data_IF_704720290195
#
_entry.id   IF_704720290195
#
_cell.length_a   1.000
_cell.length_b   1.000
_cell.length_c   1.000
_cell.angle_alpha   90.00
_cell.angle_beta   90.00
_cell.angle_gamma   90.00
#
_symmetry.space_group_name_H-M   'P 1'
#
loop_
_entity.id
_entity.type
_entity.pdbx_description
1 polymer ?
#
# COMPACT_ATOMS: atom_id res chain seq x y z
N UNK A 1 45.53 -8.22 -14.86
CA UNK A 1 45.11 -6.66 -14.61
C UNK A 1 43.87 -6.39 -13.41
N UNK A 2 44.30 -5.89 -12.28
CA UNK A 2 43.31 -5.49 -11.39
C UNK A 2 42.64 -4.83 -11.78
N UNK A 3 40.88 -5.29 -11.06
CA UNK A 3 39.77 -4.16 -11.44
C UNK A 3 40.24 -2.64 -10.95
N UNK A 4 39.33 -1.83 -11.48
CA UNK A 4 39.57 -0.32 -10.37
C UNK A 4 38.71 -0.70 -8.86
N UNK A 5 38.74 0.24 -8.36
CA UNK A 5 38.12 -0.11 -6.49
C UNK A 5 36.94 0.26 -7.09
N UNK A 6 36.32 1.59 -7.76
CA UNK A 6 35.39 2.15 -7.64
C UNK A 6 34.15 1.47 -8.26
N UNK A 7 34.08 0.60 -9.18
CA UNK A 7 33.55 0.39 -9.88
C UNK A 7 32.62 -0.94 -9.21
N UNK A 8 33.34 -1.92 -8.00
CA UNK A 8 32.59 -2.52 -7.06
C UNK A 8 32.11 -1.60 -5.88
N UNK A 9 32.43 -0.84 -5.36
CA UNK A 9 31.03 -0.27 -4.66
C UNK A 9 29.77 0.39 -4.85
N UNK A 10 29.94 0.84 -6.39
CA UNK A 10 28.67 1.19 -6.92
C UNK A 10 27.81 0.06 -7.30
N UNK A 11 28.18 -0.82 -7.95
CA UNK A 11 27.45 -2.24 -8.05
C UNK A 11 27.03 -2.52 -6.79
N UNK A 12 27.49 -3.08 -5.77
CA UNK A 12 27.03 -3.29 -4.39
C UNK A 12 25.95 -2.36 -3.33
N UNK A 13 26.20 -1.31 -3.81
CA UNK A 13 25.15 0.22 -3.59
C UNK A 13 23.53 -0.10 -4.61
N UNK A 14 23.94 -0.57 -5.49
CA UNK A 14 22.99 -0.87 -5.98
C UNK A 14 22.00 -2.34 -6.07
N UNK A 15 22.71 -3.20 -5.76
CA UNK A 15 22.25 -4.53 -5.31
C UNK A 15 21.70 -4.26 -4.63
N UNK A 16 22.24 -3.44 -3.09
CA UNK A 16 21.68 -3.51 -1.15
C UNK A 16 20.17 -2.62 -1.61
N UNK A 17 20.43 -1.85 -2.51
CA UNK A 17 19.05 -0.70 -3.02
C UNK A 17 17.87 -1.86 -3.26
N UNK A 18 17.91 -2.44 -4.42
CA UNK A 18 17.36 -3.43 -5.03
C UNK A 18 16.37 -4.26 -4.11
N UNK A 19 17.35 -5.04 -3.81
CA UNK A 19 17.24 -6.32 -2.47
C UNK A 19 16.02 -5.54 -1.69
N UNK A 20 16.55 -4.63 -1.04
CA UNK A 20 15.60 -3.70 0.30
C UNK A 20 14.50 -3.39 -0.61
N UNK A 21 14.23 -2.73 -1.71
CA UNK A 21 12.55 -2.33 -2.45
C UNK A 21 12.45 -3.37 -2.54
N UNK A 22 13.06 -4.39 -2.94
CA UNK A 22 12.01 -5.59 -3.81
C UNK A 22 11.41 -6.42 -2.18
N UNK A 23 12.17 -6.42 -1.04
CA UNK A 23 11.74 -6.44 0.63
C UNK A 23 10.41 -5.90 0.60
N UNK A 24 10.60 -4.69 0.48
CA UNK A 24 9.62 -3.76 0.99
C UNK A 24 8.60 -3.89 0.22
N UNK A 25 8.62 -3.85 -1.10
CA UNK A 25 7.70 -4.34 -1.87
C UNK A 25 6.96 -5.11 -1.72
N UNK A 26 7.36 -6.59 -1.55
CA UNK A 26 6.40 -8.01 -1.01
C UNK A 26 5.87 -7.76 0.13
N UNK A 27 6.50 -7.41 1.24
CA UNK A 27 5.80 -7.29 2.47
C UNK A 27 4.72 -6.14 2.69
N UNK A 28 4.52 -5.19 1.51
CA UNK A 28 3.77 -4.04 1.26
C UNK A 28 2.30 -5.02 0.95
N UNK A 29 2.57 -5.36 -0.12
CA UNK A 29 1.79 -6.50 -0.76
C UNK A 29 1.32 -7.39 0.28
N UNK A 30 1.76 -8.40 0.64
CA UNK A 30 1.50 -9.46 1.47
C UNK A 30 0.65 -8.89 2.55
N UNK A 31 1.13 -7.44 3.41
CA UNK A 31 0.40 -7.13 4.08
C UNK A 31 -0.91 -6.16 3.78
N UNK A 32 -1.47 -5.64 2.73
CA UNK A 32 -2.54 -5.29 2.46
C UNK A 32 -3.30 -6.75 1.76
N UNK A 33 -2.78 -7.62 0.85
CA UNK A 33 -3.76 -8.62 1.03
C UNK A 33 -3.96 -9.30 1.58
N UNK A 34 -4.01 -9.71 3.37
CA UNK A 34 -3.68 -9.89 4.58
C UNK A 34 -4.98 -9.20 5.07
N UNK A 35 -5.07 -7.97 4.90
CA UNK A 35 -5.86 -6.64 5.68
C UNK A 35 -6.97 -6.87 4.81
N UNK A 36 -6.74 -7.11 3.46
CA UNK A 36 -7.99 -7.62 2.63
C UNK A 36 -8.83 -8.62 2.49
N UNK A 37 -8.18 -9.93 3.10
CA UNK A 37 -8.87 -11.10 3.41
C UNK A 37 -8.71 -10.79 4.68
N UNK A 38 -8.43 -10.26 6.12
CA UNK A 38 -9.52 -9.95 7.47
C UNK A 38 -10.45 -8.87 7.17
N UNK A 39 -10.57 -8.20 6.24
CA UNK A 39 -11.97 -7.56 6.00
C UNK A 39 -12.80 -8.11 5.63
N UNK A 40 -12.52 -9.51 4.37
CA UNK A 40 -13.78 -10.03 3.94
C UNK A 40 -14.54 -11.22 4.79
N UNK A 41 -13.41 -11.57 6.30
CA UNK A 41 -13.64 -12.46 6.79
C UNK A 41 -14.30 -11.97 7.90
N UNK A 42 -14.02 -10.86 9.05
CA UNK A 42 -14.31 -9.98 9.65
C UNK A 42 -15.27 -8.92 9.32
N UNK A 43 -15.55 -8.64 8.41
CA UNK A 43 -16.55 -7.06 8.53
C UNK A 43 -17.97 -7.35 8.02
N UNK A 44 -18.02 -8.56 7.01
CA UNK A 44 -18.94 -8.88 6.74
C UNK A 44 -19.23 -10.61 6.45
N UNK A 45 -18.95 -11.58 7.71
CA UNK A 45 -19.02 -12.75 7.49
C UNK A 45 -20.17 -13.83 6.49
N UNK A 46 -21.15 -12.93 6.59
CA UNK A 46 -22.64 -13.61 5.79
C UNK A 46 -23.17 -12.65 4.61
N UNK A 47 -22.82 -11.52 4.34
CA UNK A 47 -23.38 -10.50 3.39
C UNK A 47 -22.61 -9.64 2.75
N UNK A 48 -22.03 -10.22 1.47
CA UNK A 48 -20.99 -9.61 0.45
C UNK A 48 -21.99 -8.31 0.19
N UNK A 49 -22.95 -8.14 0.14
CA UNK A 49 -23.94 -7.14 -0.48
C UNK A 49 -23.72 -5.84 0.81
N UNK A 50 -23.44 -6.28 1.91
CA UNK A 50 -22.96 -4.99 2.40
C UNK A 50 -21.82 -4.47 3.03
N UNK A 51 -20.79 -5.87 3.03
CA UNK A 51 -19.53 -5.31 2.55
C UNK A 51 -19.45 -4.16 1.70
N UNK A 52 -19.95 -4.34 -0.13
CA UNK A 52 -20.10 -3.73 -0.78
C UNK A 52 -20.71 -1.89 -0.25
N UNK A 53 -21.91 -1.89 -0.02
CA UNK A 53 -22.72 -0.58 0.46
C UNK A 53 -21.89 -0.30 1.53
N UNK A 54 -21.41 -0.55 2.30
CA UNK A 54 -20.72 -0.09 3.57
C UNK A 54 -19.25 0.71 3.26
N UNK A 55 -18.30 0.06 2.39
CA UNK A 55 -17.17 0.50 1.44
C UNK A 55 -17.82 1.95 0.76
N UNK A 56 -18.83 1.46 -0.38
CA UNK A 56 -19.39 2.52 -0.92
C UNK A 56 -19.45 3.90 -0.13
N UNK A 57 -20.70 3.45 0.75
CA UNK A 57 -20.71 4.64 2.00
C UNK A 57 -19.45 5.45 2.56
N UNK A 58 -18.70 4.52 3.18
CA UNK A 58 -17.60 5.11 3.70
C UNK A 58 -17.01 6.37 2.68
N UNK A 59 -16.14 5.48 1.57
CA UNK A 59 -15.88 6.33 0.20
C UNK A 59 -16.46 7.39 0.16
N UNK A 60 -18.11 7.67 0.09
CA UNK A 60 -18.89 9.09 -0.38
C UNK A 60 -18.86 10.18 0.67
N UNK A 61 -18.51 9.48 2.21
CA UNK A 61 -18.83 10.16 3.26
C UNK A 61 -17.19 10.58 3.09
N UNK A 62 -15.91 10.07 3.00
CA UNK A 62 -15.08 10.59 3.08
C UNK A 62 -14.74 11.60 2.09
N UNK A 63 -15.16 11.61 0.83
CA UNK A 63 -15.19 12.48 -0.28
C UNK A 63 -15.97 14.04 0.14
N UNK A 64 -16.93 13.35 0.72
CA UNK A 64 -18.01 14.57 1.16
C UNK A 64 -17.54 15.53 2.06
N UNK A 65 -16.87 15.27 2.99
CA UNK A 65 -16.28 15.61 4.16
C UNK A 65 -14.97 16.30 3.53
N UNK A 66 -14.11 15.76 2.76
CA UNK A 66 -13.00 16.08 2.11
C UNK A 66 -12.69 17.43 1.72
N UNK A 67 -14.09 17.28 0.54
CA UNK A 67 -14.54 18.42 -0.43
C UNK A 67 -15.13 19.26 0.49
N UNK A 68 -16.17 19.27 1.26
CA UNK A 68 -16.55 20.30 2.54
C UNK A 68 -15.35 21.15 3.22
N UNK A 69 -14.35 20.02 3.94
CA UNK A 69 -13.15 20.65 4.54
C UNK A 69 -12.69 21.89 3.57
N UNK A 70 -11.97 20.76 2.14
CA UNK A 70 -11.60 22.20 1.44
C UNK A 70 -12.31 23.32 1.25
N UNK A 71 -13.28 23.50 0.93
CA UNK A 71 -14.26 24.54 0.35
C UNK A 71 -14.38 25.07 1.33
N UNK A 72 -13.87 24.74 2.46
CA UNK A 72 -14.16 26.06 3.67
C UNK A 72 -12.38 26.47 4.18
N UNK A 73 -11.49 25.83 3.92
CA UNK A 73 -10.47 26.68 4.15
C UNK A 73 -9.99 26.94 2.52
N UNK A 74 -10.60 27.17 1.95
CA UNK A 74 -10.34 28.04 0.46
C UNK A 74 -11.19 29.73 0.32
#
# INVERSE_FOLDING_TARGET
MPKSPHRYKIKYKIHHKLIMAIGIGIAVVSFWRGAWGLMDIYLFPENPTLSFSASFIIGFVILYITHYIVRELM
#
